data_IF_350774738188
#
_entry.id   IF_350774738188
#
_cell.length_a   1.000
_cell.length_b   1.000
_cell.length_c   1.000
_cell.angle_alpha   90.00
_cell.angle_beta   90.00
_cell.angle_gamma   90.00
#
_symmetry.space_group_name_H-M   'P 1'
#
loop_
_entity.id
_entity.type
_entity.pdbx_description
1 polymer ?
#
# COMPACT_ATOMS: atom_id res chain seq x y z
N UNK A 1 -7.97 3.58 33.03
CA UNK A 1 -6.52 3.47 32.77
C UNK A 1 -6.44 1.96 31.62
N UNK A 2 -5.65 2.99 30.31
CA UNK A 2 -5.85 1.36 29.61
C UNK A 2 -5.04 0.54 30.10
N UNK A 3 -5.27 -0.81 29.46
CA UNK A 3 -4.39 -1.91 29.57
C UNK A 3 -3.51 -2.03 28.40
N UNK A 4 -2.30 -1.05 27.98
CA UNK A 4 -1.76 -1.65 27.01
C UNK A 4 -0.91 -2.73 27.21
N UNK A 5 -1.22 -3.91 27.30
CA UNK A 5 -1.16 -5.64 27.15
C UNK A 5 -0.12 -5.76 25.88
N UNK A 6 1.19 -5.51 26.00
CA UNK A 6 2.56 -5.76 25.38
C UNK A 6 2.22 -7.58 25.22
N UNK A 7 1.95 -8.27 24.18
CA UNK A 7 2.08 -9.30 23.59
C UNK A 7 3.50 -9.73 23.67
N UNK A 8 3.91 -10.11 24.15
CA UNK A 8 5.05 -10.99 24.55
C UNK A 8 4.91 -12.11 24.00
N UNK A 9 5.09 -12.22 22.60
CA UNK A 9 4.55 -13.63 22.19
C UNK A 9 6.65 -14.39 21.76
N UNK A 10 6.16 -15.17 22.71
CA UNK A 10 7.78 -16.35 22.93
C UNK A 10 7.69 -16.91 21.66
N UNK A 11 8.81 -16.70 20.72
CA UNK A 11 8.85 -17.80 19.30
C UNK A 11 8.79 -19.43 19.85
N UNK A 12 7.95 -19.89 19.04
CA UNK A 12 7.07 -20.71 18.54
C UNK A 12 7.99 -21.74 17.71
N UNK A 13 9.09 -22.76 18.33
CA UNK A 13 10.01 -23.44 16.88
C UNK A 13 8.73 -24.44 16.57
N UNK A 14 8.51 -24.58 14.79
CA UNK A 14 8.01 -25.38 14.42
C UNK A 14 9.08 -26.18 13.35
N UNK A 15 8.70 -27.44 12.51
CA UNK A 15 8.94 -28.40 11.39
C UNK A 15 8.32 -28.17 10.33
N UNK A 16 8.67 -28.36 9.53
CA UNK A 16 7.72 -28.49 8.27
C UNK A 16 8.46 -29.86 7.80
N UNK A 17 7.04 -30.45 6.79
CA UNK A 17 7.12 -31.42 6.51
C UNK A 17 8.19 -32.06 5.16
N UNK A 18 7.48 -33.30 4.92
CA UNK A 18 8.22 -33.38 3.15
C UNK A 18 7.95 -32.84 1.83
N UNK A 19 6.53 -32.13 2.32
CA UNK A 19 6.18 -30.86 1.12
C UNK A 19 6.47 -29.62 1.59
N UNK A 20 7.25 -29.32 2.63
CA UNK A 20 7.11 -28.06 3.04
C UNK A 20 6.21 -27.71 3.44
N UNK A 21 4.99 -27.88 4.33
CA UNK A 21 4.07 -27.47 4.59
C UNK A 21 4.62 -26.81 5.92
N UNK A 22 4.02 -25.82 6.89
CA UNK A 22 3.91 -25.48 8.15
C UNK A 22 2.86 -25.58 9.03
N UNK A 23 2.45 -25.87 9.89
CA UNK A 23 1.01 -25.61 10.24
C UNK A 23 1.27 -24.32 11.17
N UNK A 24 0.48 -23.09 10.77
CA UNK A 24 -0.21 -22.26 11.89
C UNK A 24 -0.39 -21.61 12.96
N UNK A 25 -0.05 -20.83 14.14
CA UNK A 25 -1.05 -20.82 15.04
C UNK A 25 -2.41 -21.05 14.62
N UNK A 26 -3.70 -21.30 15.69
CA UNK A 26 -5.18 -21.32 16.02
C UNK A 26 -5.67 -20.00 15.57
N UNK A 27 -4.92 -18.86 15.68
CA UNK A 27 -4.75 -17.77 15.40
C UNK A 27 -5.34 -17.52 13.55
N UNK A 28 -4.74 -18.03 12.57
CA UNK A 28 -4.41 -18.10 10.99
C UNK A 28 -5.65 -19.11 10.73
N UNK A 29 -5.89 -19.79 11.69
CA UNK A 29 -7.26 -20.82 10.87
C UNK A 29 -8.00 -20.15 10.38
N UNK A 30 -8.91 -20.67 9.34
CA UNK A 30 -9.93 -20.07 8.01
C UNK A 30 -9.74 -18.31 7.69
N UNK A 31 -8.21 -18.25 7.52
CA UNK A 31 -7.78 -16.89 7.30
C UNK A 31 -7.27 -17.02 5.90
N UNK A 32 -7.74 -16.10 4.77
CA UNK A 32 -6.25 -15.70 3.89
C UNK A 32 -5.41 -15.11 4.10
N UNK A 33 -4.21 -15.69 3.47
CA UNK A 33 -2.97 -15.15 4.48
C UNK A 33 -2.10 -14.68 2.95
N UNK A 34 -1.22 -13.77 3.29
CA UNK A 34 -0.64 -13.03 2.50
C UNK A 34 0.91 -13.37 2.82
N UNK A 35 1.76 -14.13 1.62
CA UNK A 35 3.31 -14.99 2.43
C UNK A 35 4.04 -13.94 1.67
N UNK A 36 4.99 -13.29 1.85
CA UNK A 36 6.20 -12.41 1.24
C UNK A 36 7.52 -13.35 1.85
N UNK A 37 8.21 -13.45 0.71
CA UNK A 37 9.69 -13.78 1.26
C UNK A 37 10.56 -12.64 0.76
N UNK A 38 10.88 -12.23 2.37
CA UNK A 38 12.14 -10.60 2.75
C UNK A 38 13.52 -11.24 2.19
N UNK A 39 13.82 -12.80 2.46
CA UNK A 39 15.15 -12.99 1.70
C UNK A 39 15.11 -14.98 1.91
N UNK A 40 16.34 -15.51 1.47
CA UNK A 40 16.61 -16.93 1.59
C UNK A 40 16.41 -17.89 2.77
N UNK A 41 16.57 -16.64 4.02
CA UNK A 41 16.03 -17.17 5.84
C UNK A 41 14.53 -16.87 6.26
N UNK A 42 14.01 -15.50 5.81
CA UNK A 42 13.04 -15.05 6.26
C UNK A 42 11.90 -15.22 5.32
N UNK A 43 10.54 -15.60 5.49
CA UNK A 43 9.30 -15.24 5.30
C UNK A 43 8.36 -14.46 6.23
N UNK A 44 7.44 -13.33 5.92
CA UNK A 44 6.56 -13.17 6.63
C UNK A 44 5.25 -13.43 5.87
N UNK A 45 4.19 -13.88 6.83
CA UNK A 45 3.00 -14.19 6.94
C UNK A 45 1.92 -13.33 7.47
N UNK A 46 1.21 -12.69 7.03
CA UNK A 46 0.19 -11.68 7.47
C UNK A 46 -0.86 -12.29 7.32
N UNK A 47 -2.00 -11.77 8.04
CA UNK A 47 -3.36 -11.99 7.82
C UNK A 47 -3.92 -10.99 6.60
N UNK A 48 -4.48 -11.60 5.29
CA UNK A 48 -5.08 -10.85 4.43
C UNK A 48 -6.37 -10.08 4.78
N UNK A 49 -6.79 -9.00 5.00
CA UNK A 49 -7.94 -8.27 4.96
C UNK A 49 -8.55 -8.38 3.68
N UNK A 50 -9.21 -9.44 3.16
CA UNK A 50 -9.77 -9.59 2.04
C UNK A 50 -11.10 -8.97 2.32
N UNK A 51 -10.80 -7.55 1.90
CA UNK A 51 -12.19 -6.34 1.52
C UNK A 51 -12.86 -7.15 0.04
N UNK A 52 -13.76 -7.49 0.59
CA UNK A 52 -14.71 -7.40 -0.74
C UNK A 52 -15.25 -6.33 -1.31
N UNK A 53 -14.62 -5.91 -2.80
CA UNK A 53 -14.85 -4.77 -3.60
C UNK A 53 -16.31 -4.24 -3.14
N UNK A 54 -17.27 -3.80 -2.55
CA UNK A 54 -18.51 -3.65 -2.12
C UNK A 54 -18.75 -1.76 -2.56
N UNK A 55 -19.72 -1.58 -3.37
CA UNK A 55 -19.77 -0.31 -4.09
C UNK A 55 -19.75 0.62 -3.23
N UNK A 56 -19.48 0.90 -1.88
CA UNK A 56 -19.93 1.37 -0.55
C UNK A 56 -18.33 1.16 0.31
N UNK A 57 -17.28 1.07 0.30
CA UNK A 57 -16.02 0.49 1.02
C UNK A 57 -15.58 1.90 1.19
N UNK A 58 -15.14 2.41 1.96
CA UNK A 58 -14.15 3.86 1.95
C UNK A 58 -12.64 2.86 1.85
N UNK A 59 -12.30 3.38 0.84
CA UNK A 59 -10.89 3.32 0.49
C UNK A 59 -9.88 3.35 2.02
N UNK A 60 -8.83 2.15 2.16
CA UNK A 60 -8.38 1.76 3.57
C UNK A 60 -7.41 3.93 3.43
N UNK A 61 -7.12 3.95 5.16
CA UNK A 61 -6.38 5.32 5.08
C UNK A 61 -5.20 5.18 4.27
N UNK A 62 -5.22 6.61 3.58
CA UNK A 62 -3.98 6.53 2.79
C UNK A 62 -2.68 6.78 3.79
N UNK A 63 -1.87 6.05 4.14
CA UNK A 63 -1.14 6.63 5.64
C UNK A 63 -0.59 8.04 5.40
N UNK A 64 -0.74 8.79 4.24
CA UNK A 64 0.29 9.91 3.61
C UNK A 64 -0.43 11.00 2.89
N UNK A 65 -1.78 10.88 3.42
CA UNK A 65 -2.67 12.01 2.92
C UNK A 65 -2.82 13.23 4.22
N UNK A 66 -2.20 13.92 4.19
CA UNK A 66 -2.24 14.89 5.25
C UNK A 66 -3.15 15.90 4.18
N UNK A 67 -4.43 16.30 5.04
CA UNK A 67 -5.22 17.64 4.53
C UNK A 67 -4.41 18.42 4.03
N UNK A 68 -5.05 19.42 3.08
CA UNK A 68 -4.13 20.62 2.41
C UNK A 68 -4.48 21.51 3.32
N UNK A 69 -3.50 22.66 3.34
CA UNK A 69 -3.79 23.87 4.16
C UNK A 69 -5.05 24.75 3.53
N UNK A 70 -5.48 25.92 3.89
CA UNK A 70 -6.50 26.65 3.38
C UNK A 70 -5.89 27.26 1.98
N UNK A 71 -4.49 28.15 2.46
CA UNK A 71 -3.88 28.70 1.54
C UNK A 71 -3.09 27.78 0.17
N UNK A 72 -3.23 26.16 0.37
CA UNK A 72 -2.67 25.29 -0.36
C UNK A 72 -4.02 24.71 -1.45
N UNK A 73 -5.19 24.13 -0.80
CA UNK A 73 -6.77 24.53 -1.05
C UNK A 73 -6.93 25.64 -2.31
N UNK A 74 -6.59 26.88 -1.82
CA UNK A 74 -7.13 27.88 -2.40
C UNK A 74 -6.52 27.96 -3.50
N UNK A 75 -5.29 27.96 -3.85
CA UNK A 75 -3.41 27.93 -4.67
C UNK A 75 -3.95 27.11 -5.72
N UNK A 76 -5.06 25.55 -4.98
CA UNK A 76 -5.16 24.69 -6.05
C UNK A 76 -6.47 24.84 -6.76
N UNK A 77 -7.13 25.26 -6.04
CA UNK A 77 -8.39 25.59 -6.60
C UNK A 77 -8.81 26.95 -7.87
N UNK A 78 -7.59 27.39 -7.49
CA UNK A 78 -7.36 28.76 -8.44
C UNK A 78 -6.73 28.28 -9.83
N UNK A 79 -5.79 27.13 -9.48
CA UNK A 79 -4.70 26.88 -10.63
C UNK A 79 -5.74 25.62 -11.25
N UNK A 80 -7.19 25.13 -11.48
CA UNK A 80 -7.89 24.40 -11.80
C UNK A 80 -8.55 25.27 -12.40
N UNK A 81 -9.33 26.55 -11.95
CA UNK A 81 -9.97 27.43 -12.68
C UNK A 81 -9.03 28.10 -13.54
N UNK A 82 -7.64 28.31 -13.67
CA UNK A 82 -6.95 29.02 -14.77
C UNK A 82 -5.86 28.42 -14.72
N UNK A 83 -5.40 26.85 -15.28
CA UNK A 83 -4.48 26.52 -15.75
C UNK A 83 -3.15 27.51 -16.06
N UNK A 84 -1.61 26.94 -15.83
CA UNK A 84 -1.04 27.78 -16.09
C UNK A 84 -0.78 27.15 -17.80
N UNK A 85 -0.14 28.18 -18.58
CA UNK A 85 0.39 27.23 -19.52
C UNK A 85 1.76 26.44 -19.34
N UNK A 86 1.88 25.06 -20.46
CA UNK A 86 3.18 24.39 -19.71
C UNK A 86 4.51 25.21 -19.92
N UNK A 87 5.10 24.87 -19.10
CA UNK A 87 6.48 25.84 -19.10
C UNK A 87 7.90 25.00 -20.11
N UNK A 88 8.58 26.14 -20.27
CA UNK A 88 9.59 25.15 -21.50
C UNK A 88 10.33 24.13 -20.95
N UNK A 89 10.27 23.42 -20.05
CA UNK A 89 10.75 22.35 -19.98
C UNK A 89 9.75 21.29 -20.12
N UNK A 90 8.48 21.34 -19.48
CA UNK A 90 7.41 20.69 -20.16
C UNK A 90 7.34 20.87 -21.57
N UNK A 91 7.27 21.60 -22.64
CA UNK A 91 7.45 21.62 -24.01
C UNK A 91 7.86 20.48 -24.32
N UNK A 92 9.42 21.17 -24.03
CA UNK A 92 10.63 20.08 -24.62
C UNK A 92 10.45 18.45 -24.30
N UNK A 93 9.64 18.26 -22.94
CA UNK A 93 9.64 17.45 -23.00
C UNK A 93 8.34 16.03 -23.83
N UNK A 94 7.29 16.93 -23.70
CA UNK A 94 6.30 16.63 -25.29
C UNK A 94 6.67 16.95 -26.30
N UNK A 95 7.78 17.21 -27.35
CA UNK A 95 8.45 17.06 -28.25
C UNK A 95 9.15 16.10 -28.76
N UNK A 96 9.81 15.83 -27.43
CA UNK A 96 10.70 14.22 -27.56
C UNK A 96 9.40 13.19 -27.05
N UNK A 97 8.39 13.21 -26.32
CA UNK A 97 7.35 12.45 -26.53
C UNK A 97 6.93 12.20 -27.73
N UNK A 98 6.82 13.09 -28.89
CA UNK A 98 5.87 13.04 -30.12
C UNK A 98 6.66 12.53 -30.85
N UNK A 99 7.94 12.56 -31.30
CA UNK A 99 8.40 12.86 -31.92
C UNK A 99 9.48 11.12 -32.09
N UNK A 100 8.49 9.97 -31.37
CA UNK A 100 8.81 8.48 -31.14
C UNK A 100 7.67 7.58 -31.71
N UNK A 101 7.46 7.77 -33.21
CA UNK A 101 6.23 6.89 -33.61
C UNK A 101 6.56 5.71 -32.82
N UNK A 102 5.31 5.26 -32.31
CA UNK A 102 5.00 3.62 -31.75
C UNK A 102 5.22 2.82 -32.84
N UNK A 103 7.02 2.14 -32.90
CA UNK A 103 6.71 0.70 -33.16
C UNK A 103 6.77 -0.23 -32.60
#
# INVERSE_FOLDING_TARGET
MGNEQMLTTVPEVRVTDNKARLTLPKGFANSTVLVEVVSDVEIIVRKAKVVPLSEDEELPPLPHVQPLSDADRDLFLAVLDNPPPPNAALRKLMSKKQAKPAT
#
